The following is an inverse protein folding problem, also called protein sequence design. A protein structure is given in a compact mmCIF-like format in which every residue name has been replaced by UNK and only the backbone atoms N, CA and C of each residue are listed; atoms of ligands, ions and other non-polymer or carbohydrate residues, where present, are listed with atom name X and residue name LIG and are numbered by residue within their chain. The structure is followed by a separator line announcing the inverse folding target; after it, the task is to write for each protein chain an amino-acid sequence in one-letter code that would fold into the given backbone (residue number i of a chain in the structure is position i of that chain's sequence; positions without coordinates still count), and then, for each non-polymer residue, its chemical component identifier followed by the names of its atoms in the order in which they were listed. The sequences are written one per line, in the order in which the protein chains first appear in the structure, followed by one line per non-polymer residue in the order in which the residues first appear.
data_IF_055284583083
#
_entry.id   IF_055284583083
#
_cell.length_a   1.000
_cell.length_b   1.000
_cell.length_c   1.000
_cell.angle_alpha   90.00
_cell.angle_beta   90.00
_cell.angle_gamma   90.00
#
_symmetry.space_group_name_H-M   'P 1'
#
loop_
_entity.id
_entity.type
_entity.pdbx_description
1 polymer ?
#
# COMPACT_ATOMS: atom_id res chain seq x y z
N UNK A 1 -12.66 -8.65 -3.45
CA UNK A 1 -12.16 -10.02 -3.98
C UNK A 1 -10.93 -9.71 -4.10
N UNK A 2 -10.13 -10.96 -3.51
CA UNK A 2 -8.76 -11.53 -3.56
C UNK A 2 -8.20 -12.17 -4.23
N UNK A 3 -8.36 -11.36 -5.79
CA UNK A 3 -7.82 -12.40 -7.05
C UNK A 3 -6.58 -11.09 -7.37
N UNK A 4 -5.49 -11.21 -7.91
CA UNK A 4 -4.14 -11.18 -8.26
C UNK A 4 -4.94 -10.40 -9.91
N UNK A 5 -4.43 -9.30 -10.23
CA UNK A 5 -5.13 -8.36 -11.55
C UNK A 5 -4.54 -9.40 -12.45
N UNK A 6 -3.75 -10.36 -12.63
CA UNK A 6 -3.60 -10.64 -13.68
C UNK A 6 -5.43 -11.99 -14.32
N UNK A 7 -5.94 -12.05 -13.30
CA UNK A 7 -7.03 -12.79 -13.23
C UNK A 7 -8.20 -11.78 -13.69
N UNK A 8 -8.27 -10.78 -13.65
CA UNK A 8 -9.36 -9.81 -14.04
C UNK A 8 -9.61 -10.42 -15.75
N UNK A 9 -10.43 -11.23 -15.83
CA UNK A 9 -11.98 -10.50 -17.40
C UNK A 9 -11.33 -8.98 -17.40
N UNK A 10 -10.98 -9.13 -18.85
CA UNK A 10 -10.73 -8.07 -19.62
C UNK A 10 -10.92 -8.05 -20.98
N UNK A 11 -11.98 -6.96 -21.35
CA UNK A 11 -12.85 -6.55 -22.46
C UNK A 11 -12.01 -5.36 -22.91
N UNK A 12 -11.77 -5.32 -24.43
CA UNK A 12 -10.51 -4.31 -24.91
C UNK A 12 -11.52 -2.79 -24.88
N UNK A 13 -12.84 -2.83 -24.49
CA UNK A 13 -13.91 -1.91 -24.56
C UNK A 13 -14.43 -1.17 -23.17
N UNK A 14 -13.84 -1.91 -21.57
CA UNK A 14 -13.99 -1.58 -20.17
C UNK A 14 -12.91 -1.86 -20.14
N UNK A 15 -12.28 -0.10 -19.41
CA UNK A 15 -11.38 -0.31 -18.60
C UNK A 15 -11.87 -0.39 -17.01
N UNK A 16 -11.05 -0.70 -16.48
CA UNK A 16 -11.76 -1.06 -15.08
C UNK A 16 -11.15 0.00 -13.87
N UNK A 17 -12.27 0.87 -13.13
CA UNK A 17 -11.38 2.16 -12.68
C UNK A 17 -10.17 2.05 -11.74
N UNK A 18 -10.07 1.29 -10.75
CA UNK A 18 -8.82 0.79 -10.72
C UNK A 18 -7.42 1.03 -11.34
N UNK A 19 -7.72 0.64 -12.90
CA UNK A 19 -6.76 0.97 -13.21
C UNK A 19 -6.02 2.06 -14.07
N UNK A 20 -7.20 2.77 -14.97
CA UNK A 20 -7.02 4.14 -15.17
C UNK A 20 -6.54 4.91 -14.20
N UNK A 21 -6.78 4.90 -13.09
CA UNK A 21 -6.07 5.80 -12.11
C UNK A 21 -4.46 5.70 -11.86
N UNK A 22 -3.88 4.62 -12.55
CA UNK A 22 -2.92 4.12 -12.68
C UNK A 22 -1.87 4.24 -13.92
N UNK A 23 -2.24 4.97 -14.59
CA UNK A 23 -1.75 5.79 -16.29
C UNK A 23 -1.62 4.38 -16.82
N UNK A 24 -2.65 3.43 -16.85
CA UNK A 24 -2.83 2.03 -17.72
C UNK A 24 -2.53 2.29 -19.55
N UNK A 25 -1.45 2.28 -19.90
CA UNK A 25 -0.78 2.35 -21.23
C UNK A 25 -2.20 2.22 -22.19
N UNK A 26 -2.40 3.13 -23.03
CA UNK A 26 -3.62 2.48 -23.88
C UNK A 26 -2.94 1.95 -24.91
N UNK A 27 -3.87 0.83 -24.97
CA UNK A 27 -3.48 -0.46 -25.83
C UNK A 27 -3.52 -0.42 -27.01
N UNK A 28 -3.69 0.81 -28.03
CA UNK A 28 -3.31 0.84 -29.21
C UNK A 28 -2.40 1.26 -29.37
N UNK A 29 -1.74 2.04 -28.66
CA UNK A 29 -0.10 2.27 -28.64
C UNK A 29 0.98 1.96 -28.40
N UNK A 30 1.68 1.46 -28.85
CA UNK A 30 3.36 0.63 -28.09
C UNK A 30 4.12 1.75 -27.55
N UNK A 31 3.81 1.71 -25.79
CA UNK A 31 4.74 2.13 -25.41
C UNK A 31 5.66 1.37 -24.77
N UNK A 32 7.24 2.09 -24.67
CA UNK A 32 8.42 1.45 -24.54
C UNK A 32 8.59 1.63 -23.24
N UNK A 33 8.28 2.05 -22.38
CA UNK A 33 8.43 2.55 -20.95
C UNK A 33 7.50 2.59 -20.30
N UNK A 34 6.94 2.52 -18.81
CA UNK A 34 5.57 3.15 -18.47
C UNK A 34 6.12 4.32 -18.14
N UNK A 35 5.68 5.93 -18.45
CA UNK A 35 5.98 6.82 -17.37
C UNK A 35 5.59 6.96 -15.78
N UNK A 36 6.46 7.35 -15.30
CA UNK A 36 6.43 7.58 -13.79
C UNK A 36 6.07 9.20 -13.63
N UNK A 37 4.70 8.78 -13.24
CA UNK A 37 3.56 9.82 -12.79
C UNK A 37 3.30 9.58 -11.36
N UNK A 38 4.28 10.73 -10.73
CA UNK A 38 3.87 11.16 -9.25
C UNK A 38 2.84 12.00 -8.67
N UNK A 39 1.61 11.78 -9.88
CA UNK A 39 0.47 13.00 -9.13
C UNK A 39 -0.40 12.59 -8.37
N UNK A 40 -0.41 13.89 -7.32
CA UNK A 40 -1.18 13.38 -6.12
C UNK A 40 -2.36 13.24 -5.60
N UNK A 41 -3.05 13.23 -6.91
CA UNK A 41 -4.38 12.39 -7.45
C UNK A 41 -4.44 10.97 -6.99
N UNK A 42 -3.37 10.31 -7.38
CA UNK A 42 -2.80 8.64 -6.87
C UNK A 42 -2.61 8.52 -5.75
N UNK A 43 -1.95 9.44 -5.15
CA UNK A 43 -1.48 9.39 -3.66
C UNK A 43 -3.18 10.05 -2.89
N UNK A 44 -3.87 10.34 -3.10
CA UNK A 44 -5.28 11.18 -2.46
C UNK A 44 -6.01 9.52 -2.57
N UNK A 45 -5.95 8.92 -4.05
CA UNK A 45 -6.92 8.06 -4.34
C UNK A 45 -6.96 6.77 -3.76
N UNK A 46 -5.05 6.58 -3.44
CA UNK A 46 -4.83 5.35 -2.97
C UNK A 46 -4.79 5.78 -1.59
N UNK A 47 -4.89 6.71 -0.56
CA UNK A 47 -5.69 7.57 1.03
C UNK A 47 -7.10 6.63 1.26
N UNK A 48 -7.92 7.06 0.27
CA UNK A 48 -9.06 7.01 0.27
C UNK A 48 -9.97 5.82 -0.34
N UNK A 49 -8.97 4.96 -1.56
CA UNK A 49 -9.60 3.96 -1.90
C UNK A 49 -10.02 2.50 -0.77
N UNK A 50 -11.16 2.53 -0.45
CA UNK A 50 -12.02 1.26 0.17
C UNK A 50 -11.44 0.15 0.29
N UNK A 51 -10.53 -0.13 -0.85
CA UNK A 51 -9.81 -1.41 -1.30
C UNK A 51 -8.62 -1.20 -0.20
N UNK A 52 -7.53 -0.30 -0.59
CA UNK A 52 -6.15 -0.33 0.31
C UNK A 52 -6.65 -0.11 1.42
N UNK A 53 -7.48 0.34 1.96
CA UNK A 53 -8.45 0.73 3.56
C UNK A 53 -8.22 -1.10 4.37
N UNK A 54 -9.40 -1.57 3.29
CA UNK A 54 -9.26 -3.01 3.64
C UNK A 54 -8.42 -3.67 3.34
N UNK A 55 -7.22 -3.60 2.66
CA UNK A 55 -5.84 -4.65 3.05
C UNK A 55 -5.39 -3.76 4.26
N UNK A 56 -5.28 -2.37 4.54
CA UNK A 56 -4.50 -1.89 5.86
C UNK A 56 -5.35 -2.57 6.60
N UNK A 57 -6.68 -2.63 6.96
CA UNK A 57 -7.05 -3.20 8.39
C UNK A 57 -6.04 -4.86 8.24
N UNK A 58 -6.26 -5.94 7.15
CA UNK A 58 -6.32 -7.15 7.16
C UNK A 58 -4.76 -7.42 7.48
N UNK A 59 -4.00 -6.15 7.03
CA UNK A 59 -2.52 -6.35 7.29
C UNK A 59 -2.30 -6.04 8.91
N UNK A 60 -3.16 -4.87 9.19
CA UNK A 60 -2.65 -4.76 10.74
C UNK A 60 -3.58 -6.24 11.47
N UNK A 61 -4.28 -6.49 11.16
CA UNK A 61 -5.25 -7.96 11.86
C UNK A 61 -4.15 -9.00 11.66
N UNK A 62 -3.72 -9.33 10.67
CA UNK A 62 -2.08 -10.09 10.62
C UNK A 62 -1.12 -9.36 11.96
N UNK A 63 -0.74 -8.41 12.02
CA UNK A 63 0.37 -8.07 12.64
C UNK A 63 0.01 -8.35 14.28
N UNK A 64 -1.05 -8.17 14.33
CA UNK A 64 -1.77 -8.52 16.14
C UNK A 64 -1.35 -9.85 16.16
N UNK A 65 -1.96 -10.40 14.91
CA UNK A 65 -2.04 -11.78 15.38
C UNK A 65 0.16 -12.54 15.28
N UNK A 66 0.69 -12.12 14.28
CA UNK A 66 1.92 -12.52 14.72
C UNK A 66 2.58 -12.09 16.09
N UNK A 67 2.05 -10.93 16.46
CA UNK A 67 3.00 -10.15 17.36
C UNK A 67 1.84 -9.80 18.83
N UNK A 68 0.88 -10.55 19.49
CA UNK A 68 -0.14 -10.12 19.94
C UNK A 68 0.67 -9.22 21.42
N UNK A 69 -0.09 -7.93 21.94
CA UNK A 69 0.58 -7.14 22.56
C UNK A 69 2.42 -6.46 23.21
N UNK A 70 2.80 -6.61 21.63
CA UNK A 70 3.89 -6.47 21.28
C UNK A 70 4.24 -5.43 20.41
N UNK A 71 3.94 -3.92 21.14
CA UNK A 71 4.40 -3.15 19.69
C UNK A 71 4.98 -3.02 19.37
N UNK A 72 6.18 -3.00 19.94
CA UNK A 72 7.72 -2.72 18.88
C UNK A 72 7.85 -3.73 18.03
N UNK A 73 7.81 -4.98 18.58
CA UNK A 73 7.46 -6.32 17.61
C UNK A 73 6.73 -5.98 16.50
N UNK A 74 5.34 -5.32 16.53
CA UNK A 74 4.39 -5.14 15.24
C UNK A 74 4.65 -4.11 14.66
N UNK A 75 5.39 -3.14 14.87
CA UNK A 75 6.04 -2.35 13.99
C UNK A 75 7.31 -2.68 13.15
N UNK A 76 7.99 -3.79 13.92
CA UNK A 76 9.51 -4.41 13.64
C UNK A 76 8.74 -5.13 12.14
N UNK A 77 7.83 -6.02 12.50
CA UNK A 77 7.26 -6.64 11.61
C UNK A 77 6.28 -6.20 10.53
N UNK A 78 6.25 -5.06 10.56
CA UNK A 78 5.25 -4.18 9.67
C UNK A 78 6.38 -3.78 8.42
N UNK A 79 7.58 -3.33 9.25
CA UNK A 79 8.60 -2.85 8.17
C UNK A 79 9.27 -3.70 7.70
N UNK A 80 9.45 -4.93 8.14
CA UNK A 80 9.87 -6.25 7.32
C UNK A 80 8.86 -6.77 6.63
N UNK A 81 7.99 -6.76 6.55
CA UNK A 81 6.86 -7.13 5.73
C UNK A 81 6.13 -6.11 4.34
N UNK A 82 6.17 -5.19 4.29
CA UNK A 82 6.38 -4.33 3.37
C UNK A 82 7.35 -3.70 2.93
N UNK A 83 8.27 -3.13 3.47
CA UNK A 83 9.72 -2.62 3.05
C UNK A 83 11.03 -3.39 2.77
N UNK A 84 10.26 -4.87 3.35
CA UNK A 84 11.87 -6.10 3.38
C UNK A 84 13.37 -5.45 4.33
N UNK A 85 13.40 -4.33 5.44
CA UNK A 85 13.87 -3.88 6.42
C UNK A 85 13.32 -3.41 7.73
N UNK A 86 14.43 -3.15 8.39
CA UNK A 86 14.11 -3.18 9.66
C UNK A 86 13.64 -0.89 10.07
N UNK A 87 13.05 -0.97 10.44
CA UNK A 87 12.51 0.62 10.49
C UNK A 87 13.95 1.43 11.33
N UNK A 88 13.98 2.24 10.82
CA UNK A 88 15.00 3.03 11.61
C UNK A 88 14.73 3.68 13.20
N UNK A 89 15.36 4.43 14.05
CA UNK A 89 15.22 4.62 15.50
C UNK A 89 14.20 6.02 15.46
N UNK A 90 14.34 7.14 14.33
CA UNK A 90 13.52 8.21 14.18
C UNK A 90 11.69 7.46 13.55
N UNK A 91 12.20 6.47 12.71
CA UNK A 91 10.73 5.84 12.08
C UNK A 91 10.09 5.22 13.45
N UNK A 92 10.74 4.26 13.92
CA UNK A 92 9.86 3.86 15.14
C UNK A 92 9.20 5.01 16.16
N UNK A 93 10.14 5.84 16.63
CA UNK A 93 9.42 6.62 17.09
C UNK A 93 8.58 7.26 17.07
N UNK A 94 8.16 7.61 15.41
CA UNK A 94 7.09 8.28 14.91
C UNK A 94 6.09 7.17 14.62
N UNK A 95 6.25 6.26 14.12
CA UNK A 95 5.34 4.89 14.21
C UNK A 95 4.89 4.69 16.10
N UNK A 96 5.17 4.81 16.66
CA UNK A 96 4.33 4.31 17.81
C UNK A 96 3.76 5.88 18.27
N UNK A 97 4.03 7.02 18.01
CA UNK A 97 3.48 8.07 17.89
C UNK A 97 2.15 8.12 17.29
N UNK A 98 2.30 7.49 16.35
CA UNK A 98 0.83 7.36 15.17
C UNK A 98 0.13 6.01 15.73
N UNK A 99 0.36 5.09 16.11
CA UNK A 99 -0.08 3.70 16.54
C UNK A 99 -1.02 4.73 18.32
N UNK A 100 -0.28 5.39 19.09
CA UNK A 100 -0.73 5.69 20.13
C UNK A 100 -1.99 7.35 19.90
N UNK A 101 -1.73 7.72 19.26
CA UNK A 101 -3.09 8.88 18.53
C UNK A 101 -3.95 8.01 17.53
N UNK A 102 -3.59 6.85 17.50
CA UNK A 102 -4.54 6.15 16.35
C UNK A 102 -4.31 4.46 16.47
N UNK A 103 -4.59 4.01 15.01
CA UNK A 103 -4.74 2.53 15.30
C UNK A 103 -3.78 2.04 14.78
N UNK A 104 -3.55 0.83 14.54
CA UNK A 104 -2.72 -0.22 13.93
C UNK A 104 -3.14 -0.09 12.06
N UNK A 105 -4.13 0.16 12.16
CA UNK A 105 -4.62 0.32 10.59
C UNK A 105 -3.99 1.37 9.74
N UNK A 106 -3.53 2.38 11.02
CA UNK A 106 -3.62 4.22 10.08
C UNK A 106 -1.77 3.56 10.18
N UNK A 107 -0.95 2.77 11.08
CA UNK A 107 0.25 2.66 10.41
C UNK A 107 0.10 2.15 9.51
N UNK A 108 -0.09 1.15 9.04
CA UNK A 108 0.07 -0.10 7.81
C UNK A 108 -1.30 0.53 6.40
N UNK A 109 -1.77 1.67 6.65
CA UNK A 109 -1.85 2.80 5.50
C UNK A 109 -1.18 3.28 5.23
N UNK A 110 -0.54 3.82 6.41
CA UNK A 110 0.71 4.79 5.69
C UNK A 110 1.99 4.11 5.17
N UNK A 111 2.29 3.31 5.57
CA UNK A 111 3.17 2.33 5.37
C UNK A 111 2.81 1.72 3.71
N UNK A 112 1.98 1.30 3.27
CA UNK A 112 0.96 1.00 2.23
C UNK A 112 1.29 2.49 1.49
N UNK A 113 1.00 3.93 1.42
CA UNK A 113 1.34 4.80 0.94
C UNK A 113 2.99 5.19 0.95
N UNK A 114 3.81 4.57 1.74
CA UNK A 114 5.41 4.92 1.43
C UNK A 114 5.35 4.98 -0.27
N UNK A 115 6.46 6.30 -0.39
CA UNK A 115 7.03 5.79 -1.86
C UNK A 115 8.11 4.75 -1.89
N UNK A 116 8.50 4.17 -0.79
CA UNK A 116 9.54 3.58 -0.96
C UNK A 116 8.85 2.04 -1.18
N UNK A 117 7.37 1.73 -0.38
CA UNK A 117 6.66 0.46 -1.23
C UNK A 117 6.11 0.52 -2.19
N UNK A 118 5.69 1.80 -3.07
CA UNK A 118 5.18 2.16 -4.63
C UNK A 118 6.40 2.07 -5.39
N UNK A 119 7.44 2.30 -5.21
CA UNK A 119 8.70 2.38 -5.75
C UNK A 119 9.29 1.33 -5.59
N UNK A 120 9.62 -0.07 -6.21
CA UNK A 120 11.06 -0.92 -6.26
C UNK A 120 12.35 -0.56 -6.59
N UNK A 121 13.23 0.03 -5.46
CA UNK A 121 14.30 0.35 -5.77
C UNK A 121 15.37 -0.87 -6.72
#
# INVERSE_FOLDING_TARGET
MWRRSVYVYRRRSLGFPFFDTFDLPDQNQTAAARNVSTVATQALTLMNNEFVLSQADLFADRLAHEAPDDLDTQIDLAYQIALSRSPSAEETTVAKSLVADGSLSDLTNVILNLNEFLYLR
#
